data_IF_416013269959
#
_entry.id   IF_416013269959
#
_cell.length_a   1.000
_cell.length_b   1.000
_cell.length_c   1.000
_cell.angle_alpha   90.00
_cell.angle_beta   90.00
_cell.angle_gamma   90.00
#
_symmetry.space_group_name_H-M   'P 1'
#
loop_
_entity.id
_entity.type
_entity.pdbx_description
1 polymer ?
#
# COMPACT_ATOMS: atom_id res chain seq x y z
N UNK A 1 -21.00 -5.71 26.14
CA UNK A 1 -21.98 -5.20 25.62
C UNK A 1 -21.42 -5.20 24.13
N UNK A 2 -22.60 -6.05 23.22
CA UNK A 2 -22.60 -5.58 21.54
C UNK A 2 -22.85 -4.29 20.96
N UNK A 3 -21.70 -3.62 20.55
CA UNK A 3 -21.95 -1.97 20.32
C UNK A 3 -23.19 -2.08 18.86
N UNK A 4 -24.39 -2.07 19.59
CA UNK A 4 -25.47 -1.89 18.56
C UNK A 4 -25.35 -0.72 18.14
N UNK A 5 -25.17 -0.76 16.82
CA UNK A 5 -25.09 0.20 15.84
C UNK A 5 -25.81 1.28 15.30
N UNK A 6 -26.22 2.22 16.16
CA UNK A 6 -27.40 3.15 15.86
C UNK A 6 -27.49 4.26 14.48
N UNK A 7 -28.07 3.33 13.95
CA UNK A 7 -28.08 3.69 11.93
C UNK A 7 -28.42 5.05 11.88
N UNK A 8 -29.26 5.63 12.51
CA UNK A 8 -29.88 7.22 12.49
C UNK A 8 -28.50 8.01 12.60
N UNK A 9 -28.22 7.64 13.80
CA UNK A 9 -26.83 8.39 14.31
C UNK A 9 -25.86 8.60 13.13
N UNK A 10 -25.73 7.39 12.21
CA UNK A 10 -24.53 6.92 11.08
C UNK A 10 -25.03 8.01 9.98
N UNK A 11 -26.28 8.00 9.57
CA UNK A 11 -27.17 8.86 8.49
C UNK A 11 -26.73 9.85 8.85
N UNK A 12 -26.84 10.60 10.22
CA UNK A 12 -25.94 11.99 10.03
C UNK A 12 -24.37 12.56 9.53
N UNK A 13 -23.98 11.35 9.70
CA UNK A 13 -22.32 11.77 9.24
C UNK A 13 -21.94 11.51 8.03
N UNK A 14 -21.65 12.18 7.61
CA UNK A 14 -21.47 13.15 6.15
C UNK A 14 -20.25 11.41 5.41
N UNK A 15 -21.03 11.08 4.75
CA UNK A 15 -20.10 9.59 4.09
C UNK A 15 -18.98 9.24 4.01
N UNK A 16 -18.02 10.67 3.81
CA UNK A 16 -16.79 10.32 3.47
C UNK A 16 -16.40 10.25 5.09
N UNK A 17 -16.98 10.58 6.45
CA UNK A 17 -16.40 10.16 7.90
C UNK A 17 -17.15 8.87 8.55
N UNK A 18 -17.54 8.04 7.55
CA UNK A 18 -18.26 6.56 7.97
C UNK A 18 -17.55 5.57 8.44
N UNK A 19 -16.56 5.52 7.05
CA UNK A 19 -15.62 4.26 7.41
C UNK A 19 -13.95 4.59 7.09
N UNK A 20 -13.02 4.17 7.62
CA UNK A 20 -11.28 5.32 7.45
C UNK A 20 -11.26 4.82 5.72
N UNK A 21 -11.53 3.32 5.11
CA UNK A 21 -11.10 3.22 4.01
C UNK A 21 -11.32 4.92 2.99
N UNK A 22 -12.68 5.41 3.18
CA UNK A 22 -13.18 6.71 2.56
C UNK A 22 -12.26 7.16 2.11
N UNK A 23 -11.81 8.20 3.27
CA UNK A 23 -10.74 9.42 3.24
C UNK A 23 -9.43 9.30 2.64
N UNK A 24 -8.81 7.86 3.54
CA UNK A 24 -7.82 6.94 3.53
C UNK A 24 -7.25 7.02 1.48
N UNK A 25 -8.02 6.22 0.73
CA UNK A 25 -8.09 5.77 -0.32
C UNK A 25 -8.31 6.80 -1.29
N UNK A 26 -9.54 7.75 -1.17
CA UNK A 26 -9.46 8.66 -1.99
C UNK A 26 -8.19 9.86 -1.63
N UNK A 27 -7.95 10.62 -0.61
CA UNK A 27 -6.42 10.87 -0.35
C UNK A 27 -5.45 10.52 -1.39
N UNK A 28 -5.20 9.00 -0.66
CA UNK A 28 -3.75 8.63 -1.69
C UNK A 28 -4.21 8.46 -2.91
N UNK A 29 -4.82 7.98 -3.64
CA UNK A 29 -5.09 8.19 -4.85
C UNK A 29 -4.78 9.81 -5.89
N UNK A 30 -5.53 11.06 -5.23
CA UNK A 30 -5.01 11.84 -5.64
C UNK A 30 -3.93 12.36 -5.41
N UNK A 31 -3.25 12.15 -4.07
CA UNK A 31 -2.11 12.48 -3.55
C UNK A 31 -0.61 11.74 -4.72
N UNK A 32 -1.24 10.64 -4.76
CA UNK A 32 -0.07 9.88 -5.44
C UNK A 32 -0.18 10.17 -6.92
N UNK A 33 -1.00 10.71 -7.44
CA UNK A 33 -1.21 11.46 -8.75
C UNK A 33 -0.16 12.94 -8.57
N UNK A 34 -0.36 14.00 -8.02
CA UNK A 34 -0.24 15.16 -7.26
C UNK A 34 1.00 15.34 -7.28
N UNK A 35 2.03 14.31 -6.52
CA UNK A 35 3.18 14.02 -6.00
C UNK A 35 4.08 13.12 -7.05
N UNK A 36 2.99 12.69 -8.20
CA UNK A 36 4.28 11.74 -9.33
C UNK A 36 3.96 13.03 -10.40
N UNK A 37 3.20 14.14 -10.98
CA UNK A 37 3.01 15.24 -11.65
C UNK A 37 4.17 16.17 -10.85
N UNK A 38 4.23 16.20 -9.74
CA UNK A 38 5.09 17.37 -9.34
C UNK A 38 6.29 16.86 -9.25
N UNK A 39 6.94 15.50 -8.96
CA UNK A 39 8.27 15.16 -9.21
C UNK A 39 8.72 15.01 -10.64
N UNK A 40 7.64 14.63 -11.62
CA UNK A 40 7.87 14.79 -13.46
C UNK A 40 8.21 16.45 -13.59
N UNK A 41 7.29 17.21 -13.16
CA UNK A 41 7.98 18.51 -13.81
C UNK A 41 9.36 18.66 -13.46
N UNK A 42 9.41 19.11 -11.92
CA UNK A 42 10.94 19.27 -11.42
C UNK A 42 12.21 18.32 -12.31
N UNK A 43 11.90 17.01 -12.29
CA UNK A 43 12.80 15.97 -13.35
C UNK A 43 13.48 16.48 -14.55
N UNK A 44 11.91 17.35 -15.69
CA UNK A 44 11.84 17.59 -16.53
C UNK A 44 12.58 19.07 -16.35
N UNK A 45 13.10 19.45 -15.58
CA UNK A 45 13.80 20.77 -14.77
C UNK A 45 12.53 22.14 -14.95
N UNK A 46 11.27 22.40 -14.81
CA UNK A 46 10.71 23.14 -14.63
C UNK A 46 11.33 23.43 -13.14
N UNK A 47 11.47 25.06 -12.86
CA UNK A 47 11.40 25.52 -11.95
C UNK A 47 10.44 25.29 -10.58
N UNK A 48 10.45 25.12 -9.48
CA UNK A 48 8.95 25.47 -8.58
C UNK A 48 9.96 25.73 -7.26
N UNK A 49 10.39 26.55 -7.11
CA UNK A 49 11.49 26.71 -5.87
C UNK A 49 10.52 27.11 -4.42
N UNK A 50 9.18 27.34 -4.54
CA UNK A 50 8.39 27.53 -3.58
C UNK A 50 8.16 25.43 -2.90
N UNK A 51 8.25 24.46 -4.16
CA UNK A 51 7.63 22.88 -3.60
C UNK A 51 9.38 22.60 -3.62
N UNK A 52 9.10 21.89 -2.14
CA UNK A 52 10.18 20.37 -1.79
C UNK A 52 9.90 19.37 -3.52
N UNK A 53 11.11 18.93 -3.32
CA UNK A 53 11.61 18.01 -4.59
C UNK A 53 12.70 17.01 -4.81
N UNK A 54 12.59 16.77 -5.81
CA UNK A 54 13.90 15.64 -6.20
C UNK A 54 13.50 13.87 -5.59
N UNK A 55 14.21 13.17 -6.08
CA UNK A 55 14.02 11.39 -5.93
C UNK A 55 13.55 11.13 -4.25
N UNK A 56 14.66 12.31 -3.62
CA UNK A 56 13.72 11.57 -1.66
C UNK A 56 12.95 12.17 -1.67
N UNK A 57 12.27 13.26 -2.01
CA UNK A 57 11.15 13.63 -2.05
C UNK A 57 9.99 12.66 -1.93
N UNK A 58 10.31 12.19 -3.43
CA UNK A 58 9.43 11.40 -4.49
C UNK A 58 9.22 10.01 -3.79
N UNK A 59 10.37 9.56 -3.12
CA UNK A 59 10.31 8.29 -2.61
C UNK A 59 9.30 8.52 -0.90
N UNK A 60 9.85 9.80 -0.36
CA UNK A 60 8.80 9.89 0.77
C UNK A 60 7.16 9.89 0.36
N UNK A 61 7.24 10.79 -0.45
CA UNK A 61 5.68 10.49 -0.49
C UNK A 61 4.85 9.47 -1.27
N UNK A 62 5.71 8.51 -1.98
CA UNK A 62 4.96 7.47 -2.65
C UNK A 62 4.90 6.41 -1.45
N UNK A 63 5.66 6.59 -0.33
CA UNK A 63 5.88 5.44 0.67
C UNK A 63 5.30 5.71 1.50
N UNK A 64 5.26 6.83 2.76
CA UNK A 64 4.42 7.51 3.44
C UNK A 64 3.39 7.75 3.16
N UNK A 65 3.19 8.84 2.11
CA UNK A 65 1.85 9.73 1.93
C UNK A 65 0.71 9.20 1.39
N UNK A 66 1.08 8.02 -0.04
CA UNK A 66 0.90 7.57 -0.66
C UNK A 66 0.43 6.12 0.20
N UNK A 67 1.20 5.06 -0.13
CA UNK A 67 1.63 3.72 0.45
C UNK A 67 0.71 3.93 1.49
N UNK A 68 1.61 4.68 2.81
CA UNK A 68 1.09 4.65 4.45
C UNK A 68 -0.85 5.26 4.69
N UNK A 69 -1.20 5.83 3.52
CA UNK A 69 -2.45 6.04 3.65
C UNK A 69 -3.05 5.06 3.38
N UNK A 70 -3.00 4.40 2.43
CA UNK A 70 -4.18 3.00 2.16
C UNK A 70 -3.44 2.24 3.41
N UNK A 71 -2.37 2.00 3.70
CA UNK A 71 -2.04 0.84 4.97
C UNK A 71 -2.73 1.03 5.87
N UNK A 72 -3.17 2.74 6.47
CA UNK A 72 -3.88 2.79 7.81
C UNK A 72 -5.33 2.55 7.35
N UNK A 73 -5.37 3.44 6.18
CA UNK A 73 -7.43 3.09 6.01
C UNK A 73 -7.52 1.55 5.80
N UNK A 74 -6.69 0.85 5.16
CA UNK A 74 -7.26 -0.79 5.00
C UNK A 74 -6.81 -1.90 6.41
N UNK A 75 -6.43 -1.14 7.42
CA UNK A 75 -5.60 -1.37 8.94
C UNK A 75 -6.90 -1.31 9.52
N UNK A 76 -7.46 0.18 10.05
CA UNK A 76 -8.84 0.66 10.48
C UNK A 76 -10.05 0.61 9.63
N UNK A 77 -10.02 0.06 8.83
CA UNK A 77 -11.07 -0.47 8.35
C UNK A 77 -11.70 -1.93 8.72
N UNK A 78 -10.37 -2.79 8.40
CA UNK A 78 -10.26 -4.55 8.47
C UNK A 78 -9.89 -5.16 9.89
N UNK A 79 -9.84 -4.02 11.14
CA UNK A 79 -10.28 -3.86 12.30
C UNK A 79 -11.33 -4.39 12.86
N UNK A 80 -11.99 -3.79 12.26
CA UNK A 80 -13.69 -3.87 12.63
C UNK A 80 -13.98 -5.13 12.35
N UNK A 81 -13.81 -6.16 10.89
CA UNK A 81 -14.07 -7.40 10.99
C UNK A 81 -13.85 -8.05 11.63
N UNK A 82 -11.93 -8.00 12.04
CA UNK A 82 -11.23 -8.59 13.09
C UNK A 82 -11.71 -9.06 14.88
N UNK A 83 -11.90 -7.17 15.12
CA UNK A 83 -12.59 -7.52 16.72
C UNK A 83 -14.14 -7.45 16.88
N UNK A 84 -14.80 -7.08 15.74
CA UNK A 84 -16.36 -7.20 16.01
C UNK A 84 -16.91 -5.57 16.63
N UNK A 85 -15.18 -4.88 16.81
CA UNK A 85 -15.96 -3.59 17.45
C UNK A 85 -15.74 -2.43 16.46
N UNK A 86 -15.98 -1.27 16.58
CA UNK A 86 -16.23 -0.30 15.84
C UNK A 86 -15.28 0.09 14.98
N UNK A 87 -15.02 0.64 13.61
CA UNK A 87 -13.84 1.29 12.96
C UNK A 87 -14.15 2.72 13.31
N UNK A 88 -13.11 3.68 13.48
CA UNK A 88 -13.39 4.76 14.10
C UNK A 88 -13.82 6.24 13.13
N UNK A 89 -14.90 6.54 13.11
CA UNK A 89 -15.83 7.36 12.36
C UNK A 89 -15.98 9.09 12.78
N UNK A 90 -16.67 10.07 11.49
CA UNK A 90 -16.61 10.77 12.54
C UNK A 90 -15.36 11.88 12.82
N UNK A 91 -15.38 12.52 14.28
CA UNK A 91 -14.52 13.28 14.28
C UNK A 91 -13.19 12.96 14.02
N UNK A 92 -12.90 11.58 14.94
CA UNK A 92 -12.03 10.44 15.11
C UNK A 92 -11.20 10.61 13.65
N UNK A 93 -12.25 9.91 12.61
CA UNK A 93 -11.32 9.76 11.43
C UNK A 93 -11.07 11.28 10.53
N UNK A 94 -11.84 12.56 11.24
CA UNK A 94 -11.42 13.67 10.23
C UNK A 94 -9.92 14.66 10.93
N UNK A 95 -9.92 13.91 12.70
CA UNK A 95 -8.82 14.29 13.25
C UNK A 95 -7.51 13.48 12.20
N UNK A 96 -7.46 12.16 12.16
CA UNK A 96 -6.69 11.41 11.76
C UNK A 96 -6.43 11.19 10.10
N UNK A 97 -7.47 11.51 9.40
CA UNK A 97 -7.30 12.33 8.27
C UNK A 97 -6.58 13.64 7.93
N UNK A 98 -6.73 14.72 9.06
CA UNK A 98 -6.16 16.28 8.88
C UNK A 98 -4.30 15.97 9.62
N UNK A 99 -4.44 14.77 10.42
CA UNK A 99 -2.85 14.63 10.39
C UNK A 99 -2.32 14.43 9.56
N UNK A 100 -2.89 13.38 8.47
CA UNK A 100 -2.34 13.04 7.28
C UNK A 100 -2.35 13.91 6.15
N UNK A 101 -2.86 14.78 5.82
CA UNK A 101 -3.01 16.26 4.96
C UNK A 101 -2.27 17.32 5.26
N UNK A 102 -2.42 17.76 6.80
CA UNK A 102 -1.27 18.58 7.82
C UNK A 102 0.37 18.08 7.10
N UNK A 103 0.91 16.95 7.09
CA UNK A 103 2.30 16.54 6.94
C UNK A 103 1.84 16.56 5.42
N UNK A 104 1.05 16.03 4.82
CA UNK A 104 1.24 16.29 2.77
C UNK A 104 1.99 18.05 2.66
N UNK A 105 1.09 18.97 2.81
CA UNK A 105 0.76 20.26 2.52
C UNK A 105 2.08 20.69 3.53
N UNK A 106 2.61 20.18 4.55
CA UNK A 106 4.05 20.77 4.94
C UNK A 106 5.11 20.16 4.45
N UNK A 107 4.78 18.76 4.28
CA UNK A 107 6.52 18.25 3.08
C UNK A 107 5.89 18.77 1.62
N UNK A 108 4.80 19.70 1.20
CA UNK A 108 5.03 20.25 -0.09
C UNK A 108 6.02 21.66 -0.27
N UNK A 109 5.61 22.37 0.54
CA UNK A 109 6.11 23.47 0.87
C UNK A 109 7.30 24.00 0.88
N UNK A 110 8.68 24.16 1.03
CA UNK A 110 9.89 24.37 1.26
C UNK A 110 10.28 24.87 2.41
N UNK A 111 9.45 26.35 2.93
CA UNK A 111 9.10 27.41 3.66
C UNK A 111 8.33 26.92 4.74
N UNK A 112 7.71 25.35 4.96
CA UNK A 112 7.90 25.03 6.12
C UNK A 112 8.73 24.54 6.97
N UNK A 113 9.13 24.65 7.98
CA UNK A 113 10.07 23.87 8.88
C UNK A 113 10.04 22.45 8.92
N UNK A 114 10.75 21.27 8.63
CA UNK A 114 10.59 20.16 8.48
C UNK A 114 10.34 19.16 9.78
N UNK A 115 10.24 19.60 10.71
CA UNK A 115 9.97 19.19 12.35
C UNK A 115 8.11 18.91 12.42
N UNK A 116 7.81 20.19 11.97
CA UNK A 116 6.05 20.49 11.73
C UNK A 116 5.47 19.24 10.91
N UNK A 117 5.55 18.40 9.55
CA UNK A 117 5.17 17.72 8.77
C UNK A 117 5.62 16.46 9.23
N UNK A 118 7.12 16.22 10.02
CA UNK A 118 7.36 15.03 10.67
C UNK A 118 6.57 15.02 12.28
N UNK A 119 6.67 15.61 12.21
CA UNK A 119 5.00 15.52 13.69
C UNK A 119 4.04 15.25 13.47
N UNK A 120 3.16 15.80 12.22
CA UNK A 120 2.04 15.57 11.87
C UNK A 120 2.14 13.71 11.16
N UNK A 121 3.05 13.27 10.23
CA UNK A 121 3.10 12.10 10.31
C UNK A 121 3.35 11.33 10.88
N UNK A 122 4.27 11.19 11.69
CA UNK A 122 4.70 10.31 13.09
C UNK A 122 3.41 10.20 13.74
N UNK A 123 2.88 11.30 13.81
CA UNK A 123 1.56 11.37 14.89
C UNK A 123 0.66 10.56 14.05
N UNK A 124 0.27 10.76 12.84
CA UNK A 124 -0.82 9.74 11.91
C UNK A 124 -0.52 8.39 12.18
N UNK A 125 0.31 8.02 11.95
CA UNK A 125 0.93 6.61 12.25
C UNK A 125 0.51 6.14 13.46
N UNK A 126 1.32 6.77 14.61
CA UNK A 126 0.87 6.81 16.59
C UNK A 126 -0.49 6.42 16.57
N UNK A 127 -1.30 7.59 16.25
CA UNK A 127 -2.91 8.31 16.28
C UNK A 127 -3.32 7.01 15.65
N UNK A 128 -2.98 5.81 14.88
CA UNK A 128 -3.65 4.69 14.00
C UNK A 128 -3.26 3.56 14.64
N UNK A 129 -1.98 3.62 15.56
CA UNK A 129 -1.06 2.27 16.25
C UNK A 129 -2.67 2.49 17.24
N UNK A 130 -2.65 3.62 17.83
CA UNK A 130 -3.55 3.39 19.20
C UNK A 130 -5.21 2.90 19.05
N UNK A 131 -5.81 3.68 17.83
CA UNK A 131 -7.17 3.41 17.52
C UNK A 131 -7.06 2.27 17.14
N UNK A 132 -6.29 1.70 16.71
CA UNK A 132 -6.22 -0.17 16.68
C UNK A 132 -5.98 -1.16 17.32
N UNK A 133 -4.98 -0.72 18.26
CA UNK A 133 -4.23 -1.14 19.22
C UNK A 133 -4.86 -1.44 20.27
N UNK A 134 -5.97 -0.76 20.88
CA UNK A 134 -6.67 -0.50 21.93
C UNK A 134 -7.51 -1.52 21.36
N UNK A 135 -8.90 -1.57 20.22
CA UNK A 135 -9.57 -3.00 20.01
C UNK A 135 -9.05 -3.86 19.75
N UNK A 136 -7.91 -4.15 19.07
CA UNK A 136 -7.31 -5.74 19.01
C UNK A 136 -6.85 -6.32 20.26
N UNK A 137 -6.34 -5.08 21.25
CA UNK A 137 -5.88 -5.80 22.43
C UNK A 137 -7.18 -6.15 23.98
N UNK A 138 -8.50 -4.83 23.52
CA UNK A 138 -9.51 -5.57 24.31
C UNK A 138 -10.18 -6.64 23.91
N UNK A 139 -10.42 -7.27 22.39
CA UNK A 139 -10.80 -8.71 22.57
C UNK A 139 -9.67 -9.91 22.13
N UNK A 140 -8.86 -9.27 22.40
CA UNK A 140 -7.26 -10.50 22.63
C UNK A 140 -7.07 -11.07 21.10
N UNK A 141 -7.04 -10.14 20.13
CA UNK A 141 -7.05 -11.19 18.80
C UNK A 141 -5.67 -10.82 18.27
N UNK A 142 -4.82 -11.99 18.90
CA UNK A 142 -3.74 -12.20 18.64
C UNK A 142 -2.88 -12.42 17.18
N UNK A 143 -3.33 -12.65 16.29
CA UNK A 143 -3.39 -13.01 15.19
C UNK A 143 -2.88 -11.41 13.99
N UNK A 144 -3.85 -10.58 14.51
CA UNK A 144 -3.47 -9.40 14.38
C UNK A 144 -2.49 -8.14 15.09
N UNK A 145 -2.11 -8.61 16.03
CA UNK A 145 -1.32 -7.75 16.74
C UNK A 145 0.34 -7.24 16.35
N UNK A 146 0.55 -8.09 15.25
CA UNK A 146 1.69 -7.42 14.26
C UNK A 146 1.34 -6.10 13.79
N UNK A 147 0.28 -5.18 13.83
CA UNK A 147 -0.61 -4.33 12.92
C UNK A 147 -0.33 -3.05 13.93
N UNK A 148 0.43 -3.20 15.12
CA UNK A 148 0.65 -1.87 15.91
C UNK A 148 2.35 -2.21 15.75
N UNK A 149 3.20 -2.51 15.95
CA UNK A 149 4.50 -2.74 15.76
C UNK A 149 4.68 -2.32 14.11
N UNK A 150 3.91 -2.28 13.21
CA UNK A 150 4.63 -1.97 11.57
C UNK A 150 3.91 -0.43 12.07
N UNK A 151 2.78 -0.26 12.52
CA UNK A 151 2.37 0.96 12.51
C UNK A 151 3.11 2.36 13.08
N UNK A 152 3.73 1.75 14.57
CA UNK A 152 5.11 2.35 15.56
C UNK A 152 6.48 2.64 14.31
N UNK A 153 6.75 1.71 13.48
CA UNK A 153 7.74 1.44 12.99
C UNK A 153 7.76 2.50 11.77
N UNK A 154 6.58 2.40 10.69
CA UNK A 154 6.07 3.53 9.77
C UNK A 154 6.15 4.82 10.78
N UNK A 155 5.92 5.33 11.60
CA UNK A 155 6.36 6.47 12.41
C UNK A 155 7.53 6.73 12.78
N UNK A 156 8.42 5.89 12.86
CA UNK A 156 9.39 5.85 13.38
C UNK A 156 11.10 6.09 12.12
N UNK A 157 9.88 5.58 11.19
CA UNK A 157 11.05 5.61 9.72
C UNK A 157 10.54 6.70 8.58
N UNK A 158 9.34 6.86 9.15
CA UNK A 158 8.84 8.14 8.59
C UNK A 158 9.82 9.85 9.22
N UNK A 159 10.21 9.99 10.98
CA UNK A 159 11.01 10.70 11.04
C UNK A 159 12.54 10.34 10.81
N UNK A 160 12.97 8.89 10.70
CA UNK A 160 14.21 8.72 10.10
C UNK A 160 14.29 9.40 8.99
N UNK A 161 13.36 9.49 8.14
CA UNK A 161 13.46 9.53 6.93
C UNK A 161 14.06 11.08 6.61
N UNK A 162 13.45 12.24 7.74
CA UNK A 162 13.89 13.48 7.46
C UNK A 162 14.78 13.95 8.69
N UNK A 163 15.11 13.56 9.91
CA UNK A 163 15.86 13.49 10.48
C UNK A 163 17.17 12.89 10.85
N UNK A 164 17.58 11.98 9.75
CA UNK A 164 18.26 11.22 9.51
C UNK A 164 19.20 11.03 8.11
N UNK A 165 19.78 11.73 7.27
CA UNK A 165 19.53 12.21 6.22
C UNK A 165 20.79 10.76 6.33
N UNK A 166 21.92 10.37 6.82
CA UNK A 166 23.11 9.73 6.73
C UNK A 166 22.29 8.00 6.56
N UNK A 167 21.02 8.16 6.98
CA UNK A 167 19.99 6.81 6.91
C UNK A 167 19.06 6.65 5.76
N UNK A 168 18.74 7.80 5.59
CA UNK A 168 17.89 8.16 4.65
C UNK A 168 17.50 7.25 3.50
N UNK A 169 18.80 6.56 2.81
CA UNK A 169 18.76 5.22 2.06
C UNK A 169 17.87 4.38 2.69
N UNK A 170 18.79 3.99 3.90
CA UNK A 170 18.16 2.40 4.34
C UNK A 170 16.83 2.58 4.96
N UNK A 171 16.41 4.08 5.73
CA UNK A 171 14.57 3.70 5.85
C UNK A 171 13.90 3.58 4.53
N UNK A 172 14.15 4.29 3.71
CA UNK A 172 13.30 4.32 2.17
C UNK A 172 13.09 2.81 2.19
N UNK A 173 14.60 1.94 1.82
CA UNK A 173 14.35 0.56 1.30
C UNK A 173 13.76 -0.25 2.63
N UNK A 174 13.77 0.25 3.93
CA UNK A 174 13.30 -0.82 5.18
C UNK A 174 11.35 -0.37 4.62
N UNK A 175 11.25 0.55 4.59
CA UNK A 175 9.87 1.02 4.53
C UNK A 175 9.41 0.73 3.37
N UNK A 176 10.25 0.50 2.20
CA UNK A 176 9.30 -0.73 0.96
C UNK A 176 9.23 -1.98 1.38
N UNK A 177 10.01 -2.61 1.75
CA UNK A 177 10.62 -3.81 2.47
C UNK A 177 9.09 -4.03 3.67
N UNK A 178 8.75 -2.90 4.69
CA UNK A 178 7.74 -3.06 5.33
C UNK A 178 5.88 -2.74 5.05
N UNK A 179 6.00 -2.35 3.84
CA UNK A 179 4.85 -2.13 2.81
C UNK A 179 4.76 -3.93 2.26
N UNK A 180 5.67 -4.14 1.42
CA UNK A 180 5.74 -5.67 0.92
C UNK A 180 5.11 -6.45 1.33
N UNK A 181 6.11 -6.08 2.82
CA UNK A 181 5.78 -7.38 4.48
C UNK A 181 4.74 -7.54 4.58
N UNK A 182 4.02 -6.76 4.85
CA UNK A 182 2.26 -6.25 5.42
C UNK A 182 1.67 -6.74 3.72
N UNK A 183 1.59 -6.70 2.50
CA UNK A 183 1.65 -7.35 0.92
C UNK A 183 1.60 -8.94 1.27
N UNK A 184 2.94 -9.56 1.67
CA UNK A 184 2.85 -10.68 1.53
C UNK A 184 2.24 -11.44 3.06
N UNK A 185 1.65 -11.00 3.77
CA UNK A 185 1.04 -11.48 4.80
C UNK A 185 -0.15 -11.59 4.82
N UNK A 186 -0.80 -10.32 4.11
CA UNK A 186 -2.40 -9.71 3.85
C UNK A 186 -2.80 -10.72 2.83
N UNK A 187 -1.90 -10.30 1.62
CA UNK A 187 -1.66 -11.32 0.13
C UNK A 187 -2.10 -12.45 0.32
N UNK A 188 -1.21 -13.06 0.91
CA UNK A 188 -1.63 -15.06 1.11
C UNK A 188 -2.82 -15.46 2.38
N UNK A 189 -3.33 -14.43 2.51
CA UNK A 189 -5.12 -14.40 3.53
C UNK A 189 -6.16 -14.24 2.49
N UNK A 190 -5.82 -13.45 1.45
CA UNK A 190 -7.02 -12.23 0.69
C UNK A 190 -6.66 -13.08 -0.89
N UNK A 191 -5.78 -12.96 -1.53
CA UNK A 191 -5.44 -13.67 -2.49
C UNK A 191 -6.10 -15.09 -2.60
N UNK A 192 -5.74 -15.67 -1.91
CA UNK A 192 -6.38 -17.56 -1.59
C UNK A 192 -7.95 -17.67 -1.29
N UNK A 193 -8.13 -16.57 -0.66
CA UNK A 193 -9.71 -16.78 -0.19
C UNK A 193 -10.56 -16.15 -1.45
N UNK A 194 -10.18 -14.72 -1.88
CA UNK A 194 -10.95 -14.37 -2.98
C UNK A 194 -11.15 -15.35 -4.21
N UNK A 195 -9.81 -15.68 -4.53
CA UNK A 195 -10.32 -17.49 -5.42
C UNK A 195 -10.70 -18.23 -5.51
N UNK A 196 -11.16 -18.85 -4.14
CA UNK A 196 -11.93 -19.87 -3.63
C UNK A 196 -13.10 -19.20 -3.96
N UNK A 197 -13.70 -18.34 -3.00
CA UNK A 197 -14.74 -17.37 -3.27
C UNK A 197 -15.80 -17.32 -4.23
N UNK A 198 -14.84 -16.69 -5.46
CA UNK A 198 -15.12 -16.13 -6.66
C UNK A 198 -15.77 -17.73 -7.25
N UNK A 199 -14.76 -18.61 -7.56
CA UNK A 199 -14.98 -19.83 -8.07
C UNK A 199 -16.38 -20.74 -7.21
N UNK A 200 -16.51 -20.37 -6.07
CA UNK A 200 -17.51 -21.38 -5.28
C UNK A 200 -16.62 -22.82 -5.19
N UNK A 201 -15.05 -23.00 -4.32
CA UNK A 201 -14.55 -23.87 -4.20
C UNK A 201 -14.05 -23.90 -2.97
N UNK A 202 -13.70 -25.04 -2.52
CA UNK A 202 -13.20 -24.85 -1.14
C UNK A 202 -10.88 -24.53 -1.39
N UNK A 203 -11.11 -23.33 0.01
CA UNK A 203 -10.12 -22.81 -0.44
C UNK A 203 -8.95 -23.87 0.52
N UNK A 204 -7.71 -24.04 -0.83
CA UNK A 204 -6.49 -24.73 -0.31
C UNK A 204 -6.20 -24.92 1.11
N UNK A 205 -5.81 -25.82 1.09
CA UNK A 205 -4.88 -25.98 2.83
C UNK A 205 -3.65 -24.92 2.72
N UNK A 206 -3.38 -24.33 3.81
CA UNK A 206 -2.06 -23.82 3.80
C UNK A 206 -1.01 -24.68 3.78
N UNK A 207 0.23 -24.59 3.95
CA UNK A 207 1.43 -25.40 4.08
C UNK A 207 1.82 -24.24 5.05
N UNK A 208 2.05 -24.66 6.04
CA UNK A 208 2.23 -23.93 7.51
C UNK A 208 3.77 -23.03 7.47
N UNK A 209 4.45 -24.48 6.82
CA UNK A 209 5.77 -24.02 6.69
C UNK A 209 6.30 -22.83 5.57
N UNK A 210 5.81 -22.96 4.29
CA UNK A 210 5.49 -21.35 3.66
C UNK A 210 5.22 -20.44 4.23
N UNK A 211 4.03 -20.59 4.77
CA UNK A 211 3.55 -19.41 5.57
C UNK A 211 4.33 -18.77 6.32
N UNK A 212 4.85 -19.59 7.32
CA UNK A 212 5.99 -19.12 8.88
C UNK A 212 7.37 -18.73 7.67
N UNK A 213 7.61 -19.21 6.82
CA UNK A 213 9.05 -19.04 6.19
C UNK A 213 8.88 -17.71 5.88
N UNK A 214 7.91 -17.63 5.06
CA UNK A 214 7.68 -16.40 3.84
C UNK A 214 7.43 -15.12 5.29
N UNK A 215 7.10 -15.20 6.52
CA UNK A 215 6.89 -14.16 7.36
C UNK A 215 8.13 -13.76 8.11
N UNK A 216 8.81 -15.05 8.24
CA UNK A 216 10.26 -14.90 9.22
C UNK A 216 11.25 -14.32 7.94
N UNK A 217 11.50 -14.57 6.74
CA UNK A 217 12.09 -14.27 5.61
C UNK A 217 11.93 -13.28 5.66
N UNK A 218 10.89 -12.28 5.43
CA UNK A 218 10.14 -10.49 5.22
C UNK A 218 11.18 -10.08 6.21
N UNK A 219 10.80 -10.62 7.86
CA UNK A 219 11.48 -9.81 8.66
C UNK A 219 13.04 -9.70 8.72
N UNK A 220 13.58 -11.28 8.54
CA UNK A 220 14.78 -11.21 8.50
C UNK A 220 15.50 -10.45 7.49
N UNK A 221 15.16 -10.03 6.54
CA UNK A 221 15.39 -9.14 5.24
C UNK A 221 15.08 -7.65 5.83
N UNK A 222 14.18 -7.19 6.30
CA UNK A 222 14.18 -5.84 7.18
C UNK A 222 14.68 -5.69 7.99
N UNK A 223 15.17 -6.65 9.07
CA UNK A 223 16.38 -6.23 9.97
C UNK A 223 17.82 -6.25 9.44
N UNK A 224 17.97 -6.70 8.52
CA UNK A 224 19.50 -6.87 7.52
C UNK A 224 19.64 -5.66 6.90
N UNK A 225 18.88 -5.12 6.33
CA UNK A 225 18.92 -4.30 5.54
C UNK A 225 18.81 -2.55 6.87
N UNK A 226 17.78 -2.50 8.11
CA UNK A 226 17.56 -1.74 8.82
C UNK A 226 19.20 -1.79 9.58
N UNK A 227 20.04 -2.61 10.07
CA UNK A 227 20.87 -2.90 10.40
C UNK A 227 22.39 -2.55 9.70
N UNK A 228 21.89 -2.85 8.10
CA UNK A 228 23.26 -2.29 7.42
C UNK A 228 24.26 -3.42 7.35
N UNK A 229 23.50 -4.88 7.08
CA UNK A 229 24.29 -5.84 7.11
C UNK A 229 24.89 -6.10 5.43
N UNK A 230 25.93 -6.66 5.60
CA UNK A 230 26.50 -7.14 4.30
C UNK A 230 25.36 -6.99 2.99
N UNK A 231 25.63 -6.51 2.00
CA UNK A 231 24.36 -6.57 1.04
C UNK A 231 24.29 -7.97 0.24
N UNK A 232 25.30 -9.06 0.29
CA UNK A 232 24.92 -10.21 -0.22
C UNK A 232 24.25 -10.89 0.89
N UNK A 233 24.13 -10.77 2.16
CA UNK A 233 23.04 -11.06 3.26
C UNK A 233 21.79 -10.95 2.38
N UNK A 234 21.28 -9.77 2.12
CA UNK A 234 20.12 -9.22 1.44
C UNK A 234 20.31 -10.02 0.25
N UNK A 235 20.27 -9.76 -0.58
CA UNK A 235 20.35 -10.58 -2.15
C UNK A 235 20.14 -12.14 -1.72
N UNK A 236 20.61 -12.92 -0.75
CA UNK A 236 20.38 -14.17 -0.80
C UNK A 236 19.14 -14.73 0.02
N UNK A 237 19.09 -13.54 0.86
CA UNK A 237 17.40 -13.35 2.02
C UNK A 237 16.52 -13.34 0.55
N UNK A 238 16.69 -12.35 -0.15
CA UNK A 238 15.36 -11.53 -1.60
C UNK A 238 15.55 -12.99 -2.26
N UNK A 239 16.31 -13.65 -2.71
CA UNK A 239 16.22 -15.22 -3.34
C UNK A 239 15.09 -16.21 -2.78
N UNK A 240 15.52 -16.42 -1.25
CA UNK A 240 14.86 -17.37 -0.52
C UNK A 240 13.79 -16.67 -0.57
N UNK A 241 13.08 -15.51 -0.74
CA UNK A 241 11.75 -14.83 -0.45
C UNK A 241 11.24 -14.78 -2.07
N UNK A 242 11.86 -15.01 -3.11
CA UNK A 242 11.30 -15.00 -4.45
C UNK A 242 10.84 -16.41 -4.54
N UNK A 243 11.92 -17.74 -3.82
CA UNK A 243 11.24 -18.73 -4.05
C UNK A 243 9.99 -19.10 -3.14
N UNK A 244 9.68 -18.80 -2.04
CA UNK A 244 8.82 -18.87 -0.99
C UNK A 244 7.71 -18.14 -1.87
N UNK A 245 8.10 -17.08 -1.84
CA UNK A 245 6.59 -16.04 -2.67
C UNK A 245 5.87 -16.66 -3.82
N UNK A 246 7.09 -17.09 -5.16
CA UNK A 246 6.92 -18.09 -6.05
C UNK A 246 5.66 -19.21 -5.76
N UNK A 247 6.16 -20.48 -4.95
CA UNK A 247 5.89 -21.27 -4.71
C UNK A 247 4.45 -21.38 -3.66
N UNK A 248 3.96 -19.80 -2.91
CA UNK A 248 2.94 -19.54 -2.92
C UNK A 248 1.66 -19.35 -3.73
N UNK A 249 2.37 -18.30 -4.83
CA UNK A 249 1.62 -18.05 -5.96
C UNK A 249 1.20 -19.27 -6.72
N UNK A 250 1.87 -19.87 -7.15
CA UNK A 250 1.34 -21.71 -7.56
C UNK A 250 0.33 -22.07 -6.74
N UNK A 251 0.15 -22.07 -4.95
CA UNK A 251 -1.09 -22.39 -4.58
C UNK A 251 -2.44 -21.86 -4.33
N UNK A 252 -2.40 -20.82 -5.44
CA UNK A 252 -3.25 -19.90 -5.39
C UNK A 252 -4.06 -20.31 -6.52
N UNK A 253 -3.89 -21.36 -7.40
CA UNK A 253 -4.87 -21.67 -8.76
C UNK A 253 -4.32 -20.34 -9.63
N UNK A 254 -3.57 -19.68 -10.55
CA UNK A 254 -3.34 -18.63 -11.27
C UNK A 254 -4.22 -18.62 -12.47
N UNK A 255 -4.13 -20.02 -12.70
CA UNK A 255 -4.80 -20.19 -14.27
C UNK A 255 -6.25 -20.18 -14.03
N UNK A 256 -7.06 -20.18 -13.33
CA UNK A 256 -8.38 -19.90 -13.18
C UNK A 256 -8.77 -18.39 -13.20
N UNK A 257 -7.84 -17.73 -12.92
CA UNK A 257 -7.81 -16.26 -12.43
C UNK A 257 -8.17 -15.34 -13.88
N UNK A 258 -8.08 -15.25 -14.78
CA UNK A 258 -8.16 -14.34 -15.91
C UNK A 258 -9.30 -13.67 -16.46
N UNK A 259 -10.23 -14.64 -16.58
CA UNK A 259 -11.61 -13.99 -17.06
C UNK A 259 -12.31 -13.21 -15.79
N UNK A 260 -11.38 -12.97 -14.61
CA UNK A 260 -12.10 -11.64 -13.08
C UNK A 260 -11.09 -10.81 -12.63
N UNK A 261 -11.22 -9.60 -13.15
CA UNK A 261 -10.26 -8.61 -12.81
C UNK A 261 -10.12 -7.96 -11.89
N UNK A 262 -10.68 -7.78 -10.96
CA UNK A 262 -10.44 -7.53 -9.34
C UNK A 262 -9.70 -9.07 -9.08
N UNK A 263 -9.64 -9.97 -9.64
CA UNK A 263 -9.15 -11.01 -9.32
C UNK A 263 -7.23 -11.30 -9.76
N UNK A 264 -7.08 -11.46 -10.93
CA UNK A 264 -6.05 -11.14 -11.68
C UNK A 264 -5.00 -10.08 -11.74
N UNK A 265 -5.53 -8.80 -11.41
CA UNK A 265 -5.33 -7.71 -10.65
C UNK A 265 -4.05 -7.83 -9.43
N UNK A 266 -5.10 -8.45 -8.47
CA UNK A 266 -4.13 -8.92 -7.43
C UNK A 266 -3.12 -10.05 -7.58
N UNK A 267 -2.80 -10.86 -8.49
CA UNK A 267 -1.88 -11.85 -8.57
C UNK A 267 -0.94 -11.83 -9.57
N UNK A 268 -1.41 -10.26 -10.30
CA UNK A 268 -0.40 -10.08 -11.53
C UNK A 268 0.47 -9.12 -10.26
N UNK A 269 0.38 -8.57 -9.45
CA UNK A 269 1.02 -7.26 -8.81
C UNK A 269 1.69 -7.92 -7.41
N UNK A 270 1.13 -9.33 -7.11
CA UNK A 270 1.89 -10.22 -6.64
C UNK A 270 2.98 -10.79 -7.13
N UNK A 271 2.70 -11.42 -8.25
CA UNK A 271 4.11 -11.48 -9.03
C UNK A 271 5.04 -10.66 -9.36
N UNK A 272 4.92 -9.42 -9.09
CA UNK A 272 5.70 -7.83 -9.24
C UNK A 272 6.09 -8.54 -7.92
N UNK A 273 5.81 -8.28 -6.65
CA UNK A 273 6.86 -8.88 -5.81
C UNK A 273 7.62 -10.03 -5.89
N UNK A 274 7.21 -10.81 -6.51
CA UNK A 274 8.48 -12.22 -6.90
C UNK A 274 9.28 -11.41 -7.44
N UNK A 275 9.05 -11.03 -8.66
CA UNK A 275 9.76 -10.62 -9.33
C UNK A 275 10.83 -9.13 -8.86
N UNK A 276 10.33 -8.53 -7.90
CA UNK A 276 11.64 -7.56 -7.27
C UNK A 276 12.40 -8.32 -6.27
N UNK A 277 11.58 -9.20 -5.72
CA UNK A 277 12.67 -10.02 -4.93
C UNK A 277 13.87 -10.56 -5.35
N UNK A 278 13.26 -11.39 -6.96
CA UNK A 278 14.06 -11.84 -7.61
C UNK A 278 15.41 -10.99 -8.44
N UNK A 279 15.05 -9.78 -8.59
CA UNK A 279 15.78 -8.82 -9.28
C UNK A 279 16.59 -8.14 -7.97
N UNK A 280 16.04 -8.13 -6.98
CA UNK A 280 17.04 -7.97 -5.68
C UNK A 280 18.02 -8.55 -5.18
N UNK A 281 17.83 -9.90 -5.46
CA UNK A 281 18.96 -11.05 -5.22
C UNK A 281 20.54 -10.43 -6.26
N UNK A 282 19.37 -10.16 -7.32
CA UNK A 282 20.69 -10.35 -8.54
C UNK A 282 21.51 -8.67 -8.24
N UNK A 283 20.76 -7.47 -8.18
CA UNK A 283 21.28 -6.45 -7.49
C UNK A 283 22.29 -6.29 -6.26
N UNK A 284 21.87 -6.73 -5.37
CA UNK A 284 22.76 -6.66 -4.02
C UNK A 284 23.72 -8.19 -3.59
N UNK A 285 23.67 -9.13 -5.12
CA UNK A 285 24.67 -10.34 -4.30
C UNK A 285 25.51 -9.34 -5.37
N UNK A 286 25.55 -8.74 -6.02
CA UNK A 286 26.33 -7.80 -7.07
C UNK A 286 26.60 -8.72 -8.78
N UNK A 287 25.67 -9.50 -8.77
CA UNK A 287 25.67 -10.28 -10.27
C UNK A 287 24.76 -9.37 -11.25
N UNK A 288 24.20 -8.42 -10.99
CA UNK A 288 23.83 -7.24 -11.99
C UNK A 288 23.30 -6.03 -11.24
N UNK A 289 24.90 -5.62 -11.40
CA UNK A 289 24.78 -4.49 -10.31
C UNK A 289 23.69 -2.56 -11.22
N UNK A 290 23.28 -3.23 -11.86
CA UNK A 290 22.46 -2.15 -12.69
C UNK A 290 21.19 -2.23 -11.99
N UNK A 291 20.61 -3.58 -11.83
CA UNK A 291 19.00 -3.98 -11.66
C UNK A 291 18.22 -3.65 -10.71
N UNK A 292 19.29 -2.86 -9.51
CA UNK A 292 18.36 -1.98 -7.95
C UNK A 292 17.61 -1.32 -8.25
N UNK A 293 17.67 -0.19 -9.27
CA UNK A 293 16.55 0.43 -9.46
C UNK A 293 14.98 -0.40 -9.89
N UNK A 294 15.48 -0.89 -10.72
CA UNK A 294 14.41 -1.83 -11.55
C UNK A 294 13.62 -2.85 -10.17
N UNK A 295 14.48 -3.42 -9.18
CA UNK A 295 14.04 -4.17 -8.23
C UNK A 295 13.07 -3.10 -7.20
N UNK A 296 13.42 -2.50 -7.03
CA UNK A 296 12.90 -1.00 -6.70
C UNK A 296 11.80 -0.99 -6.86
N UNK A 297 11.40 -0.87 -7.97
CA UNK A 297 10.06 -0.32 -8.72
C UNK A 297 9.40 -1.87 -9.20
N UNK A 298 9.56 -2.71 -9.17
CA UNK A 298 9.12 -3.97 -9.28
C UNK A 298 8.25 -4.50 -7.60
N UNK A 299 9.20 -3.85 -7.20
CA UNK A 299 8.45 -3.47 -5.64
C UNK A 299 7.43 -2.23 -5.56
N UNK A 300 7.63 -1.19 -5.72
CA UNK A 300 6.89 0.32 -5.59
C UNK A 300 5.89 0.22 -6.74
N UNK A 301 6.14 0.10 -8.05
CA UNK A 301 4.83 0.50 -8.57
C UNK A 301 4.11 -1.08 -9.12
N UNK A 302 4.67 -1.63 -9.75
CA UNK A 302 4.08 -2.92 -10.21
C UNK A 302 3.46 -3.91 -8.51
N UNK A 303 4.31 -3.94 -7.78
CA UNK A 303 3.79 -4.17 -6.47
C UNK A 303 3.10 -3.92 -5.55
N UNK A 304 3.41 -2.78 -4.72
CA UNK A 304 2.82 -2.09 -4.25
C UNK A 304 1.76 -1.13 -5.10
N UNK A 305 2.11 -0.59 -5.51
CA UNK A 305 0.93 0.41 -6.41
C UNK A 305 -0.08 -0.61 -6.90
N UNK A 306 0.34 -1.37 -7.43
CA UNK A 306 -0.81 -2.20 -8.36
C UNK A 306 -1.88 -2.98 -7.52
N UNK A 307 -1.24 -3.72 -5.85
CA UNK A 307 -1.54 -4.16 -5.16
C UNK A 307 -2.86 -2.92 -4.45
N UNK A 308 -2.60 -2.33 -4.38
CA UNK A 308 -3.33 -0.91 -3.84
C UNK A 308 -4.16 -0.85 -4.61
N UNK A 309 -4.29 -0.60 -6.39
CA UNK A 309 -4.79 -0.36 -6.88
C UNK A 309 -6.02 -1.57 -7.06
N UNK A 310 -5.58 -2.80 -7.23
CA UNK A 310 -6.68 -3.92 -7.45
C UNK A 310 -7.03 -4.07 -5.94
N UNK A 311 -6.88 -3.75 -4.33
CA UNK A 311 -7.37 -3.92 -3.27
C UNK A 311 -8.53 -3.34 -2.81
N UNK A 312 -7.68 -1.75 -3.32
CA UNK A 312 -9.24 -0.44 -3.01
C UNK A 312 -10.39 -0.85 -3.88
N UNK A 313 -10.03 -0.52 -5.10
CA UNK A 313 -10.98 -1.34 -5.73
C UNK A 313 -12.27 -2.10 -5.52
N UNK A 314 -11.91 -3.34 -5.07
CA UNK A 314 -12.63 -4.47 -4.49
C UNK A 314 -13.19 -4.05 -3.26
N UNK A 315 -12.49 -3.34 -2.00
CA UNK A 315 -12.56 -3.01 -1.39
C UNK A 315 -13.37 -1.77 -1.14
N UNK A 316 -13.32 -0.99 -2.21
CA UNK A 316 -14.78 0.22 -2.13
C UNK A 316 -15.93 -0.35 -2.60
N UNK A 317 -15.89 -1.52 -3.23
CA UNK A 317 -17.38 -1.96 -3.41
C UNK A 317 -17.84 -3.05 -2.78
N UNK A 318 -17.01 -3.93 -2.00
CA UNK A 318 -17.43 -4.05 -0.89
C UNK A 318 -18.14 -3.47 0.65
N UNK A 319 -17.40 -2.60 0.97
CA UNK A 319 -17.94 -1.44 1.83
C UNK A 319 -18.51 -0.62 1.56
N UNK A 320 -18.72 -0.37 -0.26
CA UNK A 320 -20.10 0.22 0.04
C UNK A 320 -21.64 -0.08 -0.26
N UNK A 321 -21.36 -1.59 -0.52
CA UNK A 321 -22.75 -2.33 -0.24
C UNK A 321 -23.41 -2.58 -1.94
N UNK A 322 -22.04 -2.54 -2.87
CA UNK A 322 -22.01 -2.88 -4.05
C UNK A 322 -21.88 -4.72 -4.40
N UNK A 323 -22.37 -4.52 -5.67
CA UNK A 323 -22.01 -5.75 -6.01
C UNK A 323 -20.48 -5.94 -6.94
N UNK A 324 -19.38 -7.27 -6.55
CA UNK A 324 -18.40 -6.79 -6.46
C UNK A 324 -18.05 -7.59 -8.14
N UNK A 325 -18.37 -6.51 -9.10
CA UNK A 325 -18.30 -6.50 -10.43
C UNK A 325 -17.58 -5.35 -10.84
N UNK A 326 -16.46 -5.46 -11.85
CA UNK A 326 -15.47 -4.26 -12.01
C UNK A 326 -16.02 -3.65 -13.19
N UNK A 327 -15.56 -1.72 -12.86
CA UNK A 327 -16.35 -1.37 -13.82
C UNK A 327 -15.43 -1.43 -14.74
N UNK A 328 -16.66 -0.89 -16.28
CA UNK A 328 -15.95 -1.43 -17.81
C UNK A 328 -14.15 -1.07 -18.31
N UNK A 329 -14.10 -0.05 -17.48
CA UNK A 329 -12.63 0.12 -17.87
C UNK A 329 -11.33 0.29 -16.71
N UNK A 330 -11.95 -0.12 -15.56
CA UNK A 330 -10.89 -0.76 -14.80
C UNK A 330 -10.11 -1.76 -14.96
N UNK A 331 -10.60 -2.83 -15.86
CA UNK A 331 -9.51 -3.41 -16.27
C UNK A 331 -7.81 -3.21 -17.08
N UNK A 332 -8.52 -2.14 -17.96
CA UNK A 332 -7.49 -0.91 -18.16
C UNK A 332 -6.51 -0.33 -17.67
N UNK A 333 -7.22 0.49 -16.59
CA UNK A 333 -6.26 0.81 -15.45
C UNK A 333 -5.48 -0.52 -14.61
N UNK A 334 -6.09 -1.70 -14.66
CA UNK A 334 -4.99 -2.50 -13.92
C UNK A 334 -3.58 -3.23 -14.94
N UNK A 335 -4.11 -2.91 -16.60
CA UNK A 335 -3.02 -3.12 -17.72
C UNK A 335 -2.22 -2.44 -17.45
N UNK A 336 -2.62 -0.56 -17.50
CA UNK A 336 -2.31 0.26 -17.54
C UNK A 336 -0.88 0.30 -16.25
N UNK A 337 -1.64 0.22 -15.11
CA UNK A 337 -0.09 -0.08 -14.14
C UNK A 337 0.49 -1.34 -14.34
N UNK A 338 0.16 -2.13 -14.64
CA UNK A 338 1.18 -3.24 -14.43
C UNK A 338 2.63 -2.96 -16.43
N UNK A 339 2.20 -2.47 -17.35
CA UNK A 339 2.67 -2.04 -18.43
C UNK A 339 3.39 -0.98 -18.02
N UNK A 340 3.38 0.03 -16.81
CA UNK A 340 4.28 1.00 -16.82
C UNK A 340 4.91 0.83 -15.28
N UNK A 341 4.79 -0.32 -14.53
CA UNK A 341 5.47 -0.80 -14.20
C UNK A 341 6.84 -2.09 -15.25
N UNK A 342 6.44 -2.84 -16.05
CA UNK A 342 7.24 -3.11 -16.91
C UNK A 342 8.07 -1.94 -17.23
N UNK A 343 7.74 -0.79 -18.37
CA UNK A 343 8.52 0.24 -18.84
C UNK A 343 9.12 0.90 -17.43
N UNK A 344 8.82 0.84 -16.25
CA UNK A 344 9.76 1.46 -15.31
C UNK A 344 10.96 0.35 -15.09
N UNK A 345 10.59 -0.55 -15.34
CA UNK A 345 11.86 -1.85 -14.72
C UNK A 345 12.93 -1.91 -16.18
N UNK A 346 12.17 -2.02 -16.93
CA UNK A 346 13.15 -2.59 -18.42
C UNK A 346 13.37 -1.72 -19.51
N UNK A 347 12.60 -0.07 -19.60
CA UNK A 347 12.65 0.47 -20.50
C UNK A 347 13.28 2.19 -19.76
N UNK A 348 12.74 2.02 -18.77
CA UNK A 348 13.16 3.46 -18.16
C UNK A 348 14.68 4.00 -17.98
N UNK A 349 15.90 3.06 -18.30
CA UNK A 349 17.27 3.37 -18.82
C UNK A 349 16.94 4.34 -19.69
N UNK A 350 16.05 3.99 -20.65
CA UNK A 350 15.93 5.01 -22.15
C UNK A 350 14.29 5.89 -21.58
N UNK A 351 14.40 7.48 -22.33
CA UNK A 351 13.61 8.47 -21.34
C UNK A 351 12.23 8.22 -21.76
N UNK A 352 11.73 7.12 -23.22
CA UNK A 352 10.55 6.94 -23.15
C UNK A 352 9.54 6.11 -22.05
N UNK A 353 10.55 5.21 -21.36
CA UNK A 353 10.14 4.19 -20.69
C UNK A 353 9.34 4.58 -18.79
N UNK A 354 9.90 6.11 -18.98
CA UNK A 354 9.77 7.11 -17.70
C UNK A 354 8.26 7.58 -18.32
N UNK A 355 7.97 7.99 -19.45
CA UNK A 355 6.77 8.74 -20.10
C UNK A 355 5.90 7.30 -20.19
N UNK A 356 6.25 6.56 -20.11
CA UNK A 356 4.86 5.43 -20.27
C UNK A 356 4.68 4.69 -18.85
N UNK A 357 5.62 4.91 -18.03
CA UNK A 357 5.40 4.55 -16.76
C UNK A 357 4.56 5.69 -15.79
N UNK A 358 4.96 7.14 -16.05
CA UNK A 358 3.99 8.30 -15.68
C UNK A 358 2.33 7.85 -15.97
N UNK A 359 2.45 7.84 -17.42
CA UNK A 359 1.07 8.14 -18.26
C UNK A 359 0.51 6.72 -17.71
N UNK A 360 0.85 5.52 -17.29
CA UNK A 360 0.19 4.29 -17.20
C UNK A 360 -0.03 4.25 -15.60
N UNK A 361 0.80 4.90 -14.67
CA UNK A 361 0.21 5.01 -13.55
C UNK A 361 -1.17 6.51 -13.28
N UNK A 362 -0.84 7.76 -14.26
CA UNK A 362 -2.12 8.21 -14.07
C UNK A 362 -3.17 8.10 -14.65
N UNK A 363 -3.14 6.98 -16.01
CA UNK A 363 -4.40 6.21 -16.06
C UNK A 363 -4.94 5.60 -15.26
N UNK A 364 -3.97 4.91 -14.67
CA UNK A 364 -4.86 3.80 -13.56
C UNK A 364 -5.55 4.48 -12.63
N UNK A 365 -4.79 5.36 -11.99
CA UNK A 365 -5.43 6.19 -10.63
C UNK A 365 -6.38 7.21 -10.93
N UNK A 366 -6.33 7.28 -12.32
CA UNK A 366 -7.77 8.43 -12.84
C UNK A 366 -8.35 7.51 -13.24
N UNK A 367 -8.68 6.49 -13.58
CA UNK A 367 -9.68 5.68 -13.56
C UNK A 367 -10.20 5.11 -12.56
N UNK A 368 -9.36 5.00 -11.43
CA UNK A 368 -9.83 4.90 -9.92
C UNK A 368 -10.35 5.95 -9.47
N UNK A 369 -10.32 7.09 -9.69
CA UNK A 369 -10.67 8.08 -8.92
C UNK A 369 -12.06 8.56 -9.69
N UNK A 370 -11.89 8.10 -11.25
CA UNK A 370 -13.81 8.32 -11.95
C UNK A 370 -14.48 8.05 -11.38
N UNK A 371 -14.01 6.48 -11.64
CA UNK A 371 -15.34 5.01 -11.09
C UNK A 371 -15.68 5.18 -9.55
N UNK A 372 -14.65 5.01 -8.36
CA UNK A 372 -14.77 4.93 -7.34
C UNK A 372 -14.94 6.53 -6.19
N UNK A 373 -14.27 7.22 -6.78
CA UNK A 373 -14.76 8.71 -5.92
C UNK A 373 -16.10 8.89 -5.51
N UNK A 374 -16.94 8.99 -6.70
CA UNK A 374 -18.28 9.30 -5.99
C UNK A 374 -18.72 8.24 -5.26
N UNK A 375 -18.49 6.59 -5.39
CA UNK A 375 -18.33 5.55 -4.01
C UNK A 375 -18.21 5.90 -3.44
N UNK A 376 -17.18 6.68 -2.62
CA UNK A 376 -16.32 6.70 -1.85
C UNK A 376 -17.18 7.93 -0.88
N UNK A 377 -17.49 9.19 -1.67
CA UNK A 377 -18.23 9.91 -1.47
C UNK A 377 -19.97 10.22 -0.87
N UNK A 378 -20.41 8.68 -1.62
CA UNK A 378 -21.91 8.72 -1.74
C UNK A 378 -22.33 8.04 -0.18
N UNK A 379 -23.46 7.46 0.30
CA UNK A 379 -24.34 6.62 0.89
C UNK A 379 -23.70 4.99 0.31
N UNK A 380 -23.66 3.99 1.33
CA UNK A 380 -23.97 2.63 0.79
C UNK A 380 -25.34 2.73 0.04
N UNK A 381 -25.11 1.53 -1.26
CA UNK A 381 -26.27 1.73 -1.66
C UNK A 381 -27.26 0.23 -0.79
N UNK A 382 -26.84 -0.22 -0.07
CA UNK A 382 -28.43 -1.14 0.59
C UNK A 382 -28.72 -0.36 2.07
N UNK A 383 -28.43 0.52 2.34
CA UNK A 383 -28.83 1.40 3.36
C UNK A 383 -27.89 1.10 4.71
N UNK A 384 -27.75 0.05 4.95
CA UNK A 384 -26.64 -0.19 5.61
C UNK A 384 -25.34 1.06 6.35
N UNK A 385 -25.02 1.21 7.50
CA UNK A 385 -24.12 2.02 7.75
C UNK A 385 -22.66 1.76 7.06
N UNK A 386 -22.08 2.67 7.14
CA UNK A 386 -20.31 2.97 6.75
C UNK A 386 -20.84 3.44 5.44
#
# INVERSE_FOLDING_TARGET
MLQIMDREREQTLLPLWRMPFRPMFLGAAVWGGIALCIWLAQLRGISLPALRGGVIWHAHEMLFGFAGAVVVGFITTAMQTWTGLRAPTGRALAGLSALWLAARLGYLFAGVPLWLPVMFESGFFLVAAVLTGRRILAVRQWRNLFVIPALIAFAALAAAHWLLPAWQRAGGLVTLLLVTGLITVFGGRVIPFFTARRFQMQQRDKIVVLEIGSHIGVLALLLAVGFNLPQPVWGWLALLLAVLQLARCGLWRPSLIWREPLLWSLHVSYWFIVLGFFMAFLAWTGIARGLESGALHAFAVGGIGGMILAMISRVTLGHTGRMLKCPRLMPLAFAALALAALARIFWAPASNGLMVAVCGWLLGYGLYLYYYAPMLMAPRTDGQPG
#
